data_IF_655442261042
#
_entry.id   IF_655442261042
#
_cell.length_a   1.000
_cell.length_b   1.000
_cell.length_c   1.000
_cell.angle_alpha   90.00
_cell.angle_beta   90.00
_cell.angle_gamma   90.00
#
_symmetry.space_group_name_H-M   'P 1'
#
loop_
_entity.id
_entity.type
_entity.pdbx_description
1 polymer ?
#
# COMPACT_ATOMS: atom_id res chain seq x y z
N UNK A 1 -5.74 56.85 19.64
CA UNK A 1 -5.88 56.01 20.52
C UNK A 1 -6.80 54.96 20.11
N UNK A 2 -6.19 53.62 19.59
CA UNK A 2 -6.67 52.30 19.87
C UNK A 2 -8.08 51.91 19.64
N UNK A 3 -8.08 51.75 18.50
CA UNK A 3 -8.96 51.12 17.75
C UNK A 3 -8.30 49.76 17.37
N UNK A 4 -8.51 48.80 18.46
CA UNK A 4 -7.89 46.89 18.29
C UNK A 4 -8.81 46.46 19.27
N UNK A 5 -9.85 45.80 18.09
CA UNK A 5 -10.73 44.36 18.72
C UNK A 5 -11.64 44.33 17.57
N UNK A 6 -11.50 44.24 16.53
CA UNK A 6 -11.95 43.28 15.59
C UNK A 6 -11.20 43.17 14.38
N UNK A 7 -10.58 41.55 14.51
CA UNK A 7 -9.72 40.74 13.98
C UNK A 7 -9.47 38.88 13.99
N UNK A 8 -10.61 38.54 15.04
CA UNK A 8 -10.21 37.42 15.39
C UNK A 8 -12.27 37.00 15.44
N UNK A 9 -12.08 36.68 14.04
CA UNK A 9 -13.45 36.24 14.28
C UNK A 9 -14.08 35.81 12.49
N UNK A 10 -13.09 35.63 11.60
CA UNK A 10 -12.99 35.33 10.55
C UNK A 10 -12.20 33.85 9.75
N UNK A 11 -11.30 33.59 10.56
CA UNK A 11 -10.20 32.51 10.33
C UNK A 11 -10.29 31.01 10.85
N UNK A 12 -12.12 30.72 10.65
CA UNK A 12 -12.55 29.42 10.99
C UNK A 12 -13.83 28.69 10.22
N UNK A 13 -13.91 28.98 8.97
CA UNK A 13 -14.35 28.85 8.26
C UNK A 13 -13.89 28.81 7.03
N UNK A 14 -13.24 27.91 6.80
CA UNK A 14 -12.43 27.30 5.17
C UNK A 14 -11.35 26.75 5.44
N UNK A 15 -10.95 25.52 5.88
CA UNK A 15 -10.53 24.52 5.78
C UNK A 15 -10.40 23.17 5.72
N UNK A 16 -9.98 22.53 4.26
CA UNK A 16 -10.93 20.91 4.49
C UNK A 16 -12.07 20.37 4.21
N UNK A 17 -12.83 20.43 3.13
CA UNK A 17 -13.51 19.51 2.34
C UNK A 17 -12.20 18.87 1.39
N UNK A 18 -11.94 17.88 2.03
CA UNK A 18 -10.95 16.17 1.11
C UNK A 18 -10.29 15.94 2.07
N UNK A 19 -10.82 14.44 2.60
CA UNK A 19 -9.82 13.53 3.36
C UNK A 19 -10.83 12.71 3.56
N UNK A 20 -11.03 11.24 2.89
CA UNK A 20 -11.19 9.98 3.63
C UNK A 20 -12.69 9.48 3.91
N UNK A 21 -13.31 8.67 3.24
CA UNK A 21 -14.54 8.07 4.17
C UNK A 21 -14.22 7.00 5.33
N UNK A 22 -13.83 8.46 6.34
CA UNK A 22 -13.97 7.66 7.56
C UNK A 22 -15.69 7.33 8.02
N UNK A 23 -16.25 6.55 8.20
CA UNK A 23 -17.64 6.47 8.82
C UNK A 23 -17.50 6.60 9.91
N UNK A 24 -17.68 8.01 10.26
CA UNK A 24 -18.33 7.92 11.95
C UNK A 24 -19.07 7.52 12.71
N UNK A 25 -19.16 5.99 12.98
CA UNK A 25 -20.30 5.77 13.38
C UNK A 25 -20.58 6.42 15.21
N UNK A 26 -22.04 7.32 15.17
CA UNK A 26 -22.88 7.64 16.43
C UNK A 26 -22.87 5.66 17.09
N UNK A 27 -22.73 5.28 18.38
CA UNK A 27 -22.52 4.44 18.96
C UNK A 27 -23.91 4.06 19.30
N UNK A 28 -24.79 3.38 18.04
CA UNK A 28 -26.32 3.10 18.24
C UNK A 28 -26.20 2.06 19.50
N UNK A 29 -26.64 2.51 20.26
CA UNK A 29 -26.94 1.83 21.34
C UNK A 29 -27.76 0.68 21.28
N UNK A 30 -27.23 -0.27 21.15
CA UNK A 30 -27.97 -2.12 21.43
C UNK A 30 -26.56 -3.08 21.37
N UNK A 31 -26.15 -3.58 22.54
CA UNK A 31 -25.00 -4.38 23.01
C UNK A 31 -24.39 -4.10 23.85
N UNK A 32 -24.45 -4.76 24.77
CA UNK A 32 -23.43 -4.58 26.16
C UNK A 32 -21.46 -4.69 25.98
N UNK A 33 -21.21 -3.58 25.92
CA UNK A 33 -19.71 -3.30 26.37
C UNK A 33 -18.42 -3.44 24.89
N UNK A 34 -18.25 -2.24 24.47
CA UNK A 34 -16.95 -1.96 24.62
C UNK A 34 -16.83 -0.42 24.76
N UNK A 35 -17.98 0.44 24.75
CA UNK A 35 -17.48 2.08 24.41
C UNK A 35 -17.95 2.80 26.11
N UNK A 36 -17.15 1.78 27.08
CA UNK A 36 -17.55 2.15 28.26
C UNK A 36 -16.16 1.72 29.25
N UNK A 37 -14.99 2.85 29.37
CA UNK A 37 -14.29 2.85 30.53
C UNK A 37 -13.41 3.98 29.95
N UNK A 38 -13.36 4.85 30.24
CA UNK A 38 -12.49 5.90 30.74
C UNK A 38 -11.09 6.01 30.23
N UNK A 39 -11.14 6.92 28.78
CA UNK A 39 -10.27 7.72 28.51
C UNK A 39 -10.65 7.76 26.72
N UNK A 40 -11.42 8.76 26.12
CA UNK A 40 -11.63 8.61 24.75
C UNK A 40 -9.76 8.97 24.16
N UNK A 41 -9.72 7.37 23.85
CA UNK A 41 -9.08 6.85 22.72
C UNK A 41 -9.73 6.74 21.12
N UNK A 42 -9.44 7.45 20.64
CA UNK A 42 -9.94 6.98 18.71
C UNK A 42 -9.63 5.79 18.83
N UNK A 43 -9.86 4.36 18.95
CA UNK A 43 -10.25 3.44 18.42
C UNK A 43 -10.21 3.16 16.82
N UNK A 44 -9.32 2.89 16.02
CA UNK A 44 -8.98 2.72 15.07
C UNK A 44 -9.33 1.45 15.10
N UNK A 45 -10.53 1.30 14.19
CA UNK A 45 -11.28 0.20 13.62
C UNK A 45 -10.75 -0.33 12.65
N UNK A 46 -10.21 -0.95 11.65
CA UNK A 46 -9.61 -1.57 10.73
C UNK A 46 -10.64 -2.23 9.99
N UNK A 47 -11.37 -1.87 8.70
CA UNK A 47 -12.03 -2.06 8.09
C UNK A 47 -12.47 -3.67 7.49
N UNK A 48 -13.22 -4.32 7.79
CA UNK A 48 -13.26 -5.99 7.77
C UNK A 48 -13.21 -6.32 6.17
N UNK A 49 -12.47 -6.96 5.99
CA UNK A 49 -12.21 -7.22 4.38
C UNK A 49 -12.92 -8.29 3.98
N UNK A 50 -13.86 -7.97 3.51
CA UNK A 50 -15.25 -9.02 3.19
C UNK A 50 -16.05 -9.10 1.96
N UNK A 51 -16.94 -9.36 1.42
CA UNK A 51 -17.87 -9.61 0.32
C UNK A 51 -18.48 -8.40 -0.36
N UNK A 52 -18.85 -7.46 1.15
CA UNK A 52 -19.55 -6.41 0.68
C UNK A 52 -18.29 -4.93 0.81
N UNK A 53 -17.05 -5.13 1.25
CA UNK A 53 -16.15 -4.32 0.63
C UNK A 53 -15.34 -4.33 -0.23
N UNK A 54 -14.95 -5.72 -1.42
CA UNK A 54 -15.26 -6.06 -2.29
C UNK A 54 -15.73 -5.81 -3.28
N UNK A 55 -17.49 -5.62 -3.36
CA UNK A 55 -18.34 -4.75 -4.04
C UNK A 55 -18.25 -3.56 -4.15
N UNK A 56 -18.13 -3.07 -2.88
CA UNK A 56 -17.70 -1.29 -2.67
C UNK A 56 -16.64 -1.04 -3.59
N UNK A 57 -15.41 -1.49 -3.69
CA UNK A 57 -14.51 -1.09 -4.39
C UNK A 57 -13.94 -1.94 -5.53
N UNK A 58 -14.97 -2.71 -6.10
CA UNK A 58 -14.76 -3.25 -7.39
C UNK A 58 -13.16 -3.88 -7.46
N UNK A 59 -13.35 -4.78 -6.73
CA UNK A 59 -12.36 -5.75 -6.19
C UNK A 59 -12.80 -6.96 -6.70
N UNK A 60 -11.84 -7.70 -7.90
CA UNK A 60 -12.39 -8.90 -8.69
C UNK A 60 -12.61 -9.96 -8.02
N UNK A 61 -11.80 -10.16 -6.40
CA UNK A 61 -11.95 -11.19 -5.65
C UNK A 61 -11.72 -10.81 -4.18
N UNK A 62 -12.25 -11.95 -3.38
CA UNK A 62 -12.08 -11.59 -2.28
C UNK A 62 -10.77 -12.01 -1.51
N UNK A 63 -10.73 -13.35 -2.37
CA UNK A 63 -9.51 -14.05 -1.99
C UNK A 63 -8.41 -13.74 -2.91
N UNK A 64 -8.66 -13.06 -4.11
CA UNK A 64 -7.28 -12.49 -4.67
C UNK A 64 -6.71 -11.42 -3.75
N UNK A 65 -7.83 -10.89 -3.42
CA UNK A 65 -7.32 -9.39 -2.42
C UNK A 65 -6.87 -9.58 -1.22
N UNK A 66 -7.55 -10.91 -0.61
CA UNK A 66 -6.51 -11.19 0.74
C UNK A 66 -4.97 -11.87 0.53
N UNK A 67 -4.99 -12.27 -0.70
CA UNK A 67 -3.71 -12.99 -1.51
C UNK A 67 -2.97 -12.00 -1.57
N UNK A 68 -3.29 -10.85 -2.26
CA UNK A 68 -2.66 -9.61 -2.18
C UNK A 68 -1.57 -9.28 -1.24
N UNK A 69 -2.83 -8.99 0.11
CA UNK A 69 -2.42 -8.41 1.38
C UNK A 69 -1.77 -9.06 2.17
N UNK A 70 -1.83 -10.49 1.81
CA UNK A 70 -0.94 -11.47 2.52
C UNK A 70 0.47 -11.34 2.16
N UNK A 71 0.91 -11.12 0.89
CA UNK A 71 2.24 -10.92 0.50
C UNK A 71 2.61 -9.49 0.19
N UNK A 72 1.68 -8.45 -0.45
CA UNK A 72 2.38 -7.25 -0.11
C UNK A 72 2.45 -6.62 1.04
N UNK A 73 1.93 -7.09 2.19
CA UNK A 73 2.22 -6.78 3.32
C UNK A 73 3.23 -6.62 4.08
N UNK A 74 3.80 -5.55 4.19
CA UNK A 74 5.34 -5.12 4.74
C UNK A 74 5.84 -6.07 5.94
N UNK A 75 4.69 -6.28 7.26
CA UNK A 75 4.71 -6.81 8.33
C UNK A 75 4.75 -7.79 7.75
N UNK A 76 4.45 -8.44 7.42
CA UNK A 76 4.17 -10.54 6.88
C UNK A 76 5.88 -10.54 6.62
N UNK A 77 6.80 -9.34 6.45
CA UNK A 77 8.30 -9.93 6.41
C UNK A 77 9.47 -9.69 7.26
N UNK A 78 10.12 -10.49 7.68
CA UNK A 78 11.07 -10.31 8.51
C UNK A 78 12.59 -10.64 8.22
N UNK A 79 13.76 -10.31 8.25
CA UNK A 79 14.83 -10.37 8.10
C UNK A 79 16.00 -9.13 9.08
N UNK A 80 16.54 -10.38 9.94
CA UNK A 80 17.47 -9.32 11.15
C UNK A 80 16.37 -8.09 11.16
N UNK A 81 17.44 -7.14 11.70
CA UNK A 81 16.95 -5.45 11.92
C UNK A 81 17.18 -4.56 10.43
N UNK A 82 16.49 -5.08 9.72
CA UNK A 82 15.81 -4.20 8.63
C UNK A 82 15.19 -2.87 8.73
N UNK A 83 15.45 -2.10 7.74
CA UNK A 83 14.62 -0.92 8.31
C UNK A 83 12.83 -1.28 7.63
N UNK A 84 12.11 -0.52 7.46
CA UNK A 84 10.67 -0.47 6.21
C UNK A 84 11.25 -0.49 4.81
N UNK A 85 11.98 0.64 4.94
CA UNK A 85 12.44 1.01 3.50
C UNK A 85 13.45 -0.08 2.77
N UNK A 86 14.14 -1.04 3.46
CA UNK A 86 14.56 -2.04 2.49
C UNK A 86 13.75 -3.27 2.71
N UNK A 87 12.84 -3.34 3.42
CA UNK A 87 11.61 -4.09 2.61
C UNK A 87 11.03 -4.12 1.29
N UNK A 88 10.57 -3.02 1.69
CA UNK A 88 9.53 -2.02 0.58
C UNK A 88 10.26 -2.36 -1.00
N UNK A 89 11.69 -1.78 -0.56
CA UNK A 89 13.21 -1.88 -1.82
C UNK A 89 12.84 -3.07 -2.50
N UNK A 90 12.52 -4.52 -1.07
CA UNK A 90 13.05 -5.66 -1.47
C UNK A 90 11.96 -6.48 -2.23
N UNK A 91 10.73 -5.97 -1.76
CA UNK A 91 9.28 -6.48 -2.82
C UNK A 91 8.99 -5.57 -3.98
N UNK A 92 9.67 -4.45 -4.09
CA UNK A 92 9.53 -4.08 -5.22
C UNK A 92 10.99 -4.62 -6.10
N UNK A 93 12.15 -5.06 -5.64
CA UNK A 93 12.60 -6.19 -6.54
C UNK A 93 12.79 -7.58 -7.00
N UNK A 94 11.53 -7.76 -6.15
CA UNK A 94 11.05 -9.17 -6.17
C UNK A 94 9.81 -9.10 -7.24
N UNK A 95 9.38 -7.86 -7.80
CA UNK A 95 8.66 -7.95 -8.66
C UNK A 95 7.13 -7.38 -8.42
N UNK A 96 7.07 -6.75 -7.15
CA UNK A 96 5.68 -6.14 -6.62
C UNK A 96 5.69 -4.85 -7.48
N UNK A 97 4.86 -4.95 -8.42
CA UNK A 97 4.16 -3.65 -8.86
C UNK A 97 3.82 -1.81 -8.19
N UNK A 98 3.56 -2.35 -6.81
CA UNK A 98 2.69 -1.26 -5.98
C UNK A 98 3.40 -2.12 -4.43
N UNK A 99 3.73 -1.37 -3.09
CA UNK A 99 3.52 -1.59 -2.06
C UNK A 99 3.08 -0.87 -0.95
N UNK A 100 2.34 0.29 -1.88
CA UNK A 100 1.51 1.25 -1.05
C UNK A 100 -0.31 0.49 -0.95
N UNK A 101 -0.25 -0.54 -1.27
CA UNK A 101 -1.67 -1.11 -1.39
C UNK A 101 -2.83 0.05 -2.55
N UNK A 102 -2.05 0.71 -3.35
CA UNK A 102 -2.89 1.11 -4.69
C UNK A 102 -4.04 0.73 -4.38
N UNK A 103 -5.40 1.07 -4.62
CA UNK A 103 -6.69 1.00 -5.03
C UNK A 103 -6.50 0.27 -6.71
N UNK A 104 -5.50 0.53 -7.41
CA UNK A 104 -5.15 0.16 -8.70
C UNK A 104 -5.23 -1.29 -8.40
N UNK A 105 -6.34 -2.34 -9.47
CA UNK A 105 -6.78 -3.46 -9.31
C UNK A 105 -6.93 -3.99 -10.85
N UNK A 106 -5.99 -2.97 -11.45
CA UNK A 106 -6.09 -3.52 -12.86
C UNK A 106 -5.46 -4.65 -13.31
N UNK A 107 -4.21 -5.02 -13.27
CA UNK A 107 -3.49 -6.51 -12.99
C UNK A 107 -3.84 -7.86 -12.66
N UNK A 108 -5.26 -7.48 -11.43
CA UNK A 108 -5.94 -8.19 -10.91
C UNK A 108 -7.30 -8.84 -11.76
N UNK A 109 -7.67 -7.20 -12.68
CA UNK A 109 -9.08 -7.75 -13.28
C UNK A 109 -8.55 -8.48 -14.79
N UNK A 110 -7.14 -8.17 -15.57
CA UNK A 110 -6.46 -8.51 -16.26
C UNK A 110 -6.07 -10.55 -16.39
N UNK A 111 -5.88 -10.18 -15.49
CA UNK A 111 -4.79 -12.31 -14.81
C UNK A 111 -6.08 -12.96 -14.86
N UNK A 112 -6.13 -14.58 -15.39
CA UNK A 112 -6.87 -15.16 -14.45
C UNK A 112 -6.55 -15.24 -13.10
N UNK A 113 -6.69 -15.92 -12.03
CA UNK A 113 -6.61 -16.23 -10.70
C UNK A 113 -5.19 -17.04 -10.49
N UNK A 114 -5.15 -18.06 -11.08
CA UNK A 114 -3.71 -19.30 -11.36
C UNK A 114 -2.53 -17.97 -11.85
N UNK A 115 -3.03 -17.09 -12.63
CA UNK A 115 -1.48 -15.98 -13.36
C UNK A 115 -1.27 -14.96 -12.49
N UNK A 116 -2.60 -14.16 -11.43
CA UNK A 116 -2.25 -13.88 -10.65
C UNK A 116 -1.71 -14.26 -9.33
N UNK A 117 -2.29 -15.20 -8.61
CA UNK A 117 -1.49 -16.08 -7.64
C UNK A 117 0.06 -16.03 -7.97
N UNK A 118 0.08 -16.87 -9.02
CA UNK A 118 1.38 -17.06 -9.64
C UNK A 118 2.22 -15.79 -9.81
N UNK A 119 2.02 -14.83 -10.31
CA UNK A 119 2.83 -13.57 -9.63
C UNK A 119 3.31 -13.11 -8.38
N UNK A 120 2.35 -13.47 -7.38
CA UNK A 120 2.61 -13.60 -5.88
C UNK A 120 3.43 -14.41 -5.12
N UNK A 121 3.32 -15.61 -5.87
CA UNK A 121 4.58 -16.47 -5.12
C UNK A 121 5.41 -16.76 -5.84
N UNK A 122 5.79 -15.73 -7.14
CA UNK A 122 7.02 -15.61 -7.89
C UNK A 122 7.98 -14.56 -6.49
N UNK A 123 7.22 -13.47 -6.42
CA UNK A 123 7.60 -12.32 -5.67
C UNK A 123 7.52 -12.88 -3.67
N UNK A 124 6.72 -14.06 -3.35
CA UNK A 124 7.13 -14.79 -2.07
C UNK A 124 8.33 -15.19 -2.46
N UNK A 125 8.52 -16.40 -3.46
CA UNK A 125 9.68 -17.07 -3.50
C UNK A 125 11.12 -15.99 -3.69
N UNK A 126 10.83 -14.97 -3.96
CA UNK A 126 12.50 -14.10 -4.57
C UNK A 126 12.39 -13.59 -2.80
N UNK A 127 11.30 -13.57 -2.24
CA UNK A 127 12.08 -12.70 -0.91
C UNK A 127 12.45 -13.98 -0.01
N UNK A 128 11.59 -15.05 -0.02
CA UNK A 128 12.51 -16.14 0.58
C UNK A 128 14.04 -16.53 0.12
N UNK A 129 14.40 -16.73 -0.93
CA UNK A 129 15.62 -16.35 -1.44
C UNK A 129 16.67 -15.77 -1.25
N UNK A 130 15.82 -14.39 -1.12
CA UNK A 130 16.98 -12.99 -0.32
C UNK A 130 17.18 -13.09 0.81
N UNK A 131 16.63 -14.43 1.80
CA UNK A 131 16.70 -14.60 3.29
C UNK A 131 15.62 -14.00 3.73
N UNK A 132 14.56 -13.87 3.27
CA UNK A 132 13.08 -13.21 4.00
C UNK A 132 12.78 -14.69 4.76
N UNK A 133 11.77 -14.29 5.83
CA UNK A 133 10.89 -15.57 6.66
C UNK A 133 9.07 -14.70 6.49
N UNK A 134 8.52 -15.22 5.83
CA UNK A 134 7.53 -15.17 5.75
C UNK A 134 6.51 -15.41 6.81
N UNK A 135 5.33 -14.44 7.26
CA UNK A 135 4.78 -15.04 8.22
C UNK A 135 3.04 -15.04 7.88
N UNK A 136 2.60 -14.22 6.67
CA UNK A 136 1.14 -14.65 6.09
C UNK A 136 1.14 -16.33 6.35
N UNK A 137 -0.42 -16.17 4.98
CA UNK A 137 -0.64 -17.66 5.21
C UNK A 137 -0.77 -18.05 3.60
N UNK A 138 0.07 -17.52 2.76
CA UNK A 138 -0.07 -17.81 0.96
C UNK A 138 0.54 -18.90 0.95
N UNK A 139 -0.27 -19.71 0.83
CA UNK A 139 0.36 -21.50 -0.08
C UNK A 139 0.20 -22.16 -0.87
N UNK A 140 -0.08 -20.94 -2.49
CA UNK A 140 -0.24 -21.23 -3.63
C UNK A 140 -0.32 -23.30 -3.81
N UNK A 141 1.03 -23.70 -2.91
CA UNK A 141 1.53 -24.97 -4.25
C UNK A 141 1.27 -25.88 -3.18
N UNK A 142 0.91 -25.96 -2.18
CA UNK A 142 0.73 -26.82 -1.07
C UNK A 142 -0.41 -28.01 -1.29
N UNK A 143 -1.35 -27.46 -1.79
CA UNK A 143 -2.94 -28.12 -1.56
C UNK A 143 -3.34 -28.14 -3.30
N UNK A 144 -3.30 -26.90 -4.27
CA UNK A 144 -3.41 -26.64 -5.30
C UNK A 144 -2.24 -26.46 -6.28
N UNK A 145 -1.82 -26.98 -7.11
CA UNK A 145 -0.42 -26.82 -7.37
C UNK A 145 -0.68 -25.72 -9.12
N UNK A 146 -0.43 -24.65 -8.96
CA UNK A 146 -0.27 -23.69 -10.13
C UNK A 146 1.10 -23.84 -11.04
N UNK A 147 0.77 -23.75 -11.99
CA UNK A 147 1.93 -23.45 -13.05
C UNK A 147 2.99 -22.81 -12.66
N UNK A 148 3.31 -21.53 -12.10
CA UNK A 148 3.91 -20.82 -11.26
C UNK A 148 4.83 -21.41 -10.32
N UNK A 149 4.12 -22.93 -10.05
CA UNK A 149 4.87 -23.83 -8.46
C UNK A 149 6.52 -24.18 -9.54
N UNK A 150 6.26 -24.36 -10.88
CA UNK A 150 7.57 -25.04 -11.42
C UNK A 150 8.31 -24.61 -11.93
N UNK A 151 8.48 -22.87 -12.10
CA UNK A 151 9.08 -21.84 -12.43
C UNK A 151 10.52 -21.50 -11.34
N UNK A 152 11.22 -21.08 -12.43
CA UNK A 152 12.34 -21.05 -12.03
C UNK A 152 12.31 -19.40 -10.55
N UNK A 153 13.38 -20.03 -9.19
CA UNK A 153 13.02 -18.29 -8.36
C UNK A 153 13.69 -17.12 -9.33
N UNK A 154 12.58 -15.94 -9.27
CA UNK A 154 13.60 -14.78 -9.61
C UNK A 154 14.30 -14.25 -8.43
N UNK A 155 15.32 -14.03 -8.72
CA UNK A 155 16.74 -12.88 -8.33
C UNK A 155 15.40 -11.67 -8.23
N UNK A 156 15.99 -10.61 -7.04
CA UNK A 156 16.14 -9.15 -6.95
C UNK A 156 16.74 -8.35 -7.91
N UNK A 157 16.03 -7.81 -8.55
CA UNK A 157 16.99 -6.80 -9.47
C UNK A 157 16.15 -5.51 -9.51
N UNK A 158 17.14 -4.38 -9.13
CA UNK A 158 16.85 -3.53 -8.73
C UNK A 158 16.07 -2.40 -10.05
N UNK A 159 16.05 -3.19 -11.21
CA UNK A 159 15.38 -2.41 -12.69
C UNK A 159 14.28 -2.73 -12.50
N UNK A 160 13.40 -3.65 -12.11
CA UNK A 160 12.25 -4.21 -11.47
C UNK A 160 11.47 -3.55 -10.74
N UNK A 161 12.48 -3.09 -9.78
CA UNK A 161 11.71 -1.56 -8.45
C UNK A 161 11.93 -0.68 -9.27
N UNK A 162 13.06 0.16 -9.64
CA UNK A 162 12.81 1.31 -11.14
C UNK A 162 11.91 1.27 -11.67
N UNK A 163 11.39 0.51 -12.28
CA UNK A 163 10.51 0.37 -13.43
C UNK A 163 8.67 -0.19 -12.83
N UNK A 164 8.63 -0.04 -11.83
CA UNK A 164 7.22 -0.51 -10.90
C UNK A 164 6.67 0.23 -11.14
N UNK A 165 4.90 0.30 -11.13
CA UNK A 165 4.01 1.42 -11.09
C UNK A 165 4.56 2.50 -10.24
N UNK A 166 4.72 1.86 -8.75
CA UNK A 166 4.81 2.97 -7.54
C UNK A 166 6.16 4.20 -7.95
N UNK A 167 7.08 3.43 -8.43
CA UNK A 167 8.40 4.31 -8.63
C UNK A 167 8.57 5.03 -9.90
N UNK A 168 7.70 4.46 -10.89
CA UNK A 168 7.10 5.49 -12.01
C UNK A 168 6.52 6.37 -11.38
N UNK A 169 5.49 6.66 -10.38
CA UNK A 169 4.82 7.57 -9.59
C UNK A 169 5.17 8.24 -8.97
N UNK A 170 6.44 7.51 -8.10
CA UNK A 170 6.84 8.69 -6.92
C UNK A 170 8.50 8.32 -7.55
N UNK A 171 8.65 8.39 -8.17
CA UNK A 171 10.15 8.38 -9.30
C UNK A 171 11.28 9.58 -7.67
N UNK A 172 10.46 10.59 -7.28
CA UNK A 172 11.36 11.41 -6.48
C UNK A 172 11.66 10.76 -5.13
N UNK A 173 10.91 9.80 -4.79
CA UNK A 173 11.44 9.01 -3.19
C UNK A 173 12.79 8.66 -3.65
N UNK A 174 13.46 8.15 -2.18
CA UNK A 174 15.12 7.78 -1.75
C UNK A 174 14.63 6.18 -2.47
N UNK A 175 13.43 5.66 -1.58
CA UNK A 175 13.31 4.20 -2.34
C UNK A 175 13.15 3.74 -3.68
N UNK A 176 12.71 5.36 -4.32
CA UNK A 176 12.64 4.56 -5.64
C UNK A 176 14.17 4.87 -6.33
N UNK A 177 15.08 5.74 -6.16
CA UNK A 177 16.54 6.01 -6.25
C UNK A 177 17.13 4.66 -7.11
N UNK A 178 17.96 5.04 -7.85
CA UNK A 178 18.68 6.65 -8.71
C UNK A 178 17.24 6.24 -10.04
N UNK A 179 16.95 7.70 -10.21
CA UNK A 179 16.10 7.54 -11.60
C UNK A 179 16.59 8.73 -12.45
N UNK A 180 16.23 9.03 -13.48
CA UNK A 180 16.93 10.41 -14.17
C UNK A 180 15.69 11.67 -13.96
N UNK A 181 16.66 12.64 -13.97
CA UNK A 181 15.31 13.92 -13.86
C UNK A 181 14.41 14.13 -14.62
N UNK A 182 14.20 13.54 -15.44
CA UNK A 182 13.39 13.77 -16.58
C UNK A 182 11.81 12.82 -16.28
N UNK A 183 12.28 11.77 -15.17
CA UNK A 183 11.06 10.79 -14.78
C UNK A 183 11.11 11.60 -13.65
N UNK A 184 11.89 12.36 -12.44
CA UNK A 184 11.34 12.92 -11.39
C UNK A 184 10.77 14.00 -11.58
N UNK A 185 10.79 15.00 -12.85
CA UNK A 185 10.10 16.25 -13.03
C UNK A 185 8.68 15.92 -13.44
N UNK A 186 8.83 14.20 -14.33
CA UNK A 186 7.40 14.30 -15.09
C UNK A 186 6.06 13.42 -13.92
N UNK A 187 6.68 13.21 -12.65
CA UNK A 187 6.12 12.80 -11.32
C UNK A 187 4.50 14.00 -11.42
N UNK A 188 3.21 13.79 -11.13
CA UNK A 188 1.98 14.39 -11.11
C UNK A 188 2.56 15.50 -9.48
N UNK A 189 3.06 14.58 -8.48
CA UNK A 189 3.76 15.47 -7.66
C UNK A 189 4.59 16.31 -7.89
N UNK A 190 5.63 16.21 -8.78
CA UNK A 190 6.98 17.73 -9.24
C UNK A 190 6.02 18.64 -10.41
N UNK A 191 4.77 17.88 -11.51
CA UNK A 191 4.32 18.91 -12.13
C UNK A 191 3.31 19.70 -11.02
N UNK A 192 2.95 19.31 -10.06
CA UNK A 192 2.21 20.27 -9.17
C UNK A 192 2.62 21.18 -7.69
N UNK A 193 4.05 20.98 -7.69
CA UNK A 193 4.78 21.59 -6.68
C UNK A 193 6.43 21.21 -7.16
N UNK A 194 6.80 21.94 -8.26
CA UNK A 194 7.38 22.43 -8.92
C UNK A 194 8.94 22.92 -7.99
N UNK A 195 8.73 23.31 -6.91
CA UNK A 195 9.60 24.15 -6.24
C UNK A 195 10.01 23.29 -4.86
N UNK A 196 9.48 21.87 -4.78
CA UNK A 196 9.67 20.80 -4.22
C UNK A 196 11.26 20.67 -3.82
N UNK A 197 11.72 20.40 -2.56
CA UNK A 197 13.29 19.97 -3.06
C UNK A 197 13.52 18.94 -3.15
N UNK A 198 12.93 18.36 -3.11
CA UNK A 198 13.00 16.79 -4.23
C UNK A 198 12.41 16.42 -5.17
N UNK A 199 12.16 17.68 -5.87
CA UNK A 199 12.19 18.10 -7.20
C UNK A 199 13.43 19.17 -7.77
N UNK A 200 13.96 19.64 -7.36
CA UNK A 200 15.00 19.76 -7.43
C UNK A 200 16.48 19.21 -7.84
N UNK A 201 16.45 18.37 -8.50
CA UNK A 201 17.21 16.83 -8.60
C UNK A 201 17.91 17.36 -9.94
#
# INVERSE_FOLDING_TARGET
MRKKQIFILFFYVFLTACGSLYQQQDCEKKGKNECQNGTGGYVLIEPKIDEAYVRRYKIPSLQLYKNKLSILNNWNWKKGDITRQERDEALLECGSSDIWMSKNYALMKTLTPDEYNGKLLLIKRCMLNDGFTFLGDFSPCESDPIPACDLPVPKRETERRLNSEYCIKDAYLTRCQPQSRERILNTEQCKRYPKAYFCDV
#
